data_IF_790244392269
#
_entry.id   IF_790244392269
#
_cell.length_a   1.000
_cell.length_b   1.000
_cell.length_c   1.000
_cell.angle_alpha   90.00
_cell.angle_beta   90.00
_cell.angle_gamma   90.00
#
_symmetry.space_group_name_H-M   'P 1'
#
loop_
_entity.id
_entity.type
_entity.pdbx_description
1 polymer ?
#
# COMPACT_ATOMS: atom_id res chain seq x y z
N UNK A 1 -4.52 -21.76 -9.62
CA UNK A 1 -3.66 -21.27 -8.62
C UNK A 1 -3.46 -19.69 -9.17
N UNK A 2 -3.51 -19.63 -10.85
CA UNK A 2 -3.55 -18.38 -11.51
C UNK A 2 -4.81 -17.50 -11.05
N UNK A 3 -6.05 -17.88 -10.83
CA UNK A 3 -6.73 -16.99 -10.58
C UNK A 3 -6.82 -16.51 -9.31
N UNK A 4 -6.13 -17.43 -8.16
CA UNK A 4 -5.80 -17.06 -7.10
C UNK A 4 -4.92 -15.66 -6.66
N UNK A 5 -3.82 -15.86 -7.64
CA UNK A 5 -2.53 -14.99 -7.49
C UNK A 5 -3.18 -13.08 -8.34
N UNK A 6 -4.06 -13.72 -9.45
CA UNK A 6 -4.52 -12.38 -9.88
C UNK A 6 -5.78 -11.75 -9.01
N UNK A 7 -6.47 -12.20 -8.53
CA UNK A 7 -7.36 -12.23 -7.14
C UNK A 7 -6.69 -11.11 -6.22
N UNK A 8 -5.45 -12.14 -5.92
CA UNK A 8 -4.69 -11.11 -4.82
C UNK A 8 -4.03 -9.90 -5.47
N UNK A 9 -3.52 -9.79 -6.55
CA UNK A 9 -2.85 -8.89 -7.01
C UNK A 9 -4.03 -7.17 -7.48
N UNK A 10 -5.84 -7.74 -7.13
CA UNK A 10 -6.77 -7.06 -7.35
C UNK A 10 -6.95 -6.44 -5.95
N UNK A 11 -6.66 -7.69 -5.38
CA UNK A 11 -7.33 -6.89 -3.79
C UNK A 11 -6.17 -6.12 -3.38
N UNK A 12 -4.45 -6.67 -3.44
CA UNK A 12 -3.59 -5.75 -3.42
C UNK A 12 -4.02 -4.30 -4.02
N UNK A 13 -3.92 -4.44 -5.38
CA UNK A 13 -4.21 -2.83 -5.89
C UNK A 13 -5.17 -2.33 -5.36
N UNK A 14 -6.74 -2.47 -4.78
CA UNK A 14 -7.90 -1.71 -4.42
C UNK A 14 -7.37 -1.11 -3.15
N UNK A 15 -6.73 -2.22 -1.78
CA UNK A 15 -5.88 -1.79 -1.13
C UNK A 15 -4.88 -0.74 -0.61
N UNK A 16 -4.13 -0.65 -2.12
CA UNK A 16 -2.80 0.04 -2.30
C UNK A 16 -3.65 1.71 -2.77
N UNK A 17 -4.89 1.14 -3.78
CA UNK A 17 -5.51 2.48 -3.97
C UNK A 17 -6.35 3.87 -3.09
N UNK A 18 -7.20 2.34 -2.21
CA UNK A 18 -8.11 3.47 -1.17
C UNK A 18 -6.89 4.03 -0.10
N UNK A 19 -5.42 3.18 0.53
CA UNK A 19 -4.62 3.88 1.33
C UNK A 19 -4.00 4.90 0.47
N UNK A 20 -3.49 5.06 -0.88
CA UNK A 20 -3.39 6.08 -1.72
C UNK A 20 -3.82 7.44 -1.85
N UNK A 21 -5.54 7.26 -1.91
CA UNK A 21 -6.61 7.91 -1.77
C UNK A 21 -6.59 9.01 -0.78
N UNK A 22 -6.59 8.06 0.65
CA UNK A 22 -6.33 8.34 2.13
C UNK A 22 -5.45 9.24 2.12
N UNK A 23 -4.52 9.21 1.72
CA UNK A 23 -3.00 9.98 1.49
C UNK A 23 -2.82 11.18 1.19
N UNK A 24 -3.91 10.94 -0.57
CA UNK A 24 -3.50 12.25 -0.72
C UNK A 24 -5.10 13.57 -0.14
N UNK A 25 -6.03 13.14 0.09
CA UNK A 25 -6.78 14.07 0.89
C UNK A 25 -6.39 14.21 1.86
N UNK A 26 -5.43 13.36 3.23
CA UNK A 26 -4.77 14.12 4.36
C UNK A 26 -3.66 15.14 3.49
N UNK A 27 -3.39 14.94 2.78
CA UNK A 27 -2.33 15.92 2.30
C UNK A 27 -2.95 17.63 1.98
N UNK A 28 -3.66 17.28 0.81
CA UNK A 28 -4.65 18.56 1.36
C UNK A 28 -5.56 19.28 1.86
N UNK A 29 -5.66 18.48 2.98
CA UNK A 29 -6.13 19.23 4.07
C UNK A 29 -5.34 19.60 4.87
N UNK A 30 -3.73 18.72 5.16
CA UNK A 30 -2.75 19.65 5.37
C UNK A 30 -2.39 21.04 4.80
N UNK A 31 -2.27 21.04 3.77
CA UNK A 31 -2.50 22.41 2.50
C UNK A 31 -3.71 23.33 3.24
N UNK A 32 -4.63 23.17 2.93
CA UNK A 32 -5.87 24.05 3.82
C UNK A 32 -5.31 24.57 4.87
N UNK A 33 -5.01 23.36 6.14
CA UNK A 33 -4.25 24.25 7.33
C UNK A 33 -3.29 24.80 6.81
N UNK A 34 -2.26 24.62 6.29
CA UNK A 34 -1.46 25.61 6.03
C UNK A 34 -2.04 26.84 5.45
N UNK A 35 -2.75 26.87 4.75
CA UNK A 35 -3.54 28.09 4.12
C UNK A 35 -3.21 28.76 5.32
N UNK A 36 -4.27 28.70 6.37
CA UNK A 36 -4.55 29.17 7.72
C UNK A 36 -3.18 29.71 8.34
N UNK A 37 -2.17 28.97 8.44
CA UNK A 37 -1.00 29.54 8.88
C UNK A 37 -0.16 30.88 8.82
N UNK A 38 -0.67 30.72 7.21
CA UNK A 38 -0.04 31.46 6.58
C UNK A 38 -1.08 32.98 6.36
N UNK A 39 -2.16 33.05 7.08
CA UNK A 39 -2.66 34.23 7.14
C UNK A 39 -2.13 35.02 8.34
N UNK A 40 -2.09 36.13 8.13
CA UNK A 40 -1.20 37.04 9.29
C UNK A 40 -2.79 37.75 10.18
N UNK A 41 -3.90 37.47 9.81
CA UNK A 41 -4.77 37.96 10.09
C UNK A 41 -5.88 36.70 11.45
N UNK A 42 -5.27 35.56 11.21
CA UNK A 42 -5.25 34.29 11.92
C UNK A 42 -4.26 33.79 12.79
N UNK A 43 -4.40 34.89 13.66
CA UNK A 43 -2.81 34.49 14.77
C UNK A 43 -3.44 33.80 15.83
N UNK A 44 -4.76 33.80 16.27
CA UNK A 44 -5.32 33.25 17.51
C UNK A 44 -5.79 31.68 17.17
N UNK A 45 -5.88 31.07 15.76
CA UNK A 45 -5.82 29.97 15.54
C UNK A 45 -4.42 29.29 14.74
N UNK A 46 -3.49 30.06 14.70
CA UNK A 46 -2.76 29.78 13.83
C UNK A 46 -2.03 28.68 14.39
N UNK A 47 -1.76 28.41 15.62
CA UNK A 47 -1.17 27.45 16.41
C UNK A 47 -1.88 26.18 15.80
N UNK A 48 -3.52 26.01 16.47
CA UNK A 48 -4.30 25.03 16.02
C UNK A 48 -4.01 24.51 14.44
N UNK A 49 -4.07 25.08 14.16
CA UNK A 49 -4.13 24.98 12.62
C UNK A 49 -2.22 24.25 12.15
N UNK A 50 -1.42 25.41 12.57
CA UNK A 50 -0.09 24.18 12.49
C UNK A 50 -0.14 22.59 12.57
N UNK A 51 -0.35 22.62 14.48
CA UNK A 51 -0.22 21.53 14.84
C UNK A 51 -1.85 20.43 13.61
N UNK A 52 -2.52 20.88 13.63
CA UNK A 52 -3.62 19.98 12.15
C UNK A 52 -3.06 20.07 11.35
N UNK A 53 -2.07 20.47 10.54
CA UNK A 53 -1.44 20.45 9.23
C UNK A 53 -0.42 19.34 9.74
N UNK A 54 0.47 19.49 10.74
CA UNK A 54 0.95 19.04 10.79
C UNK A 54 0.83 17.37 11.15
N UNK A 55 0.08 17.11 11.94
CA UNK A 55 -1.21 15.68 11.63
C UNK A 55 -1.43 14.98 10.50
N UNK A 56 -2.47 16.12 9.78
CA UNK A 56 -2.49 15.60 8.51
C UNK A 56 -1.74 15.16 7.64
N UNK A 57 -0.82 16.03 7.40
CA UNK A 57 0.53 15.82 6.94
C UNK A 57 1.11 14.26 7.01
N UNK A 58 1.31 14.19 8.04
CA UNK A 58 1.81 12.92 8.79
C UNK A 58 1.51 12.10 8.39
N UNK A 59 -0.39 11.37 8.90
CA UNK A 59 -0.73 10.59 8.34
C UNK A 59 -1.15 10.42 6.60
N UNK A 60 -1.12 11.61 6.16
CA UNK A 60 -0.77 11.60 4.97
C UNK A 60 0.01 11.12 4.29
N UNK A 61 1.31 11.43 4.17
CA UNK A 61 2.69 10.99 3.95
C UNK A 61 3.11 9.25 4.01
N UNK A 62 2.04 8.50 5.66
CA UNK A 62 1.92 7.58 5.62
C UNK A 62 1.50 6.65 5.06
N UNK A 63 0.29 7.16 4.77
CA UNK A 63 -0.71 6.52 3.72
C UNK A 63 -0.19 6.59 2.51
N UNK A 64 0.23 7.15 1.94
CA UNK A 64 0.77 7.40 0.29
C UNK A 64 1.76 6.43 0.18
N UNK A 65 2.59 6.45 1.34
CA UNK A 65 4.15 5.74 1.29
C UNK A 65 2.87 4.07 0.85
N UNK A 66 2.42 4.03 2.15
CA UNK A 66 1.84 2.66 2.55
C UNK A 66 1.50 2.14 0.78
N UNK A 67 0.33 3.04 0.57
CA UNK A 67 -0.56 2.55 -0.89
C UNK A 67 0.10 2.35 -2.07
N UNK A 68 1.03 3.25 -1.86
CA UNK A 68 2.25 3.33 -3.32
C UNK A 68 3.16 1.74 -3.13
N UNK A 69 3.53 1.24 -2.08
CA UNK A 69 4.16 0.09 -2.11
C UNK A 69 3.18 -0.99 -2.35
N UNK A 70 1.73 -1.04 -2.11
CA UNK A 70 1.08 -1.91 -2.37
C UNK A 70 0.37 -1.85 -3.98
N UNK A 71 0.79 -0.99 -4.46
CA UNK A 71 0.25 -0.78 -5.78
C UNK A 71 1.05 -0.86 -6.65
N UNK A 72 2.67 -0.95 -6.16
CA UNK A 72 4.01 -1.54 -6.41
C UNK A 72 4.48 -2.59 -6.85
N UNK A 73 3.86 -3.38 -5.77
CA UNK A 73 3.74 -4.74 -5.37
C UNK A 73 2.39 -5.11 -5.91
N UNK A 74 1.22 -4.92 -6.03
CA UNK A 74 0.30 -5.59 -6.77
C UNK A 74 0.92 -5.30 -8.53
N UNK A 75 1.35 -4.50 -9.15
CA UNK A 75 2.12 -4.37 -10.65
C UNK A 75 3.10 -5.73 -10.72
N UNK A 76 3.86 -5.46 -10.01
CA UNK A 76 5.21 -6.68 -10.06
C UNK A 76 4.87 -8.10 -10.06
N UNK A 77 3.22 -8.45 -9.05
CA UNK A 77 3.07 -9.77 -9.15
C UNK A 77 2.16 -9.91 -10.45
N UNK A 78 1.34 -9.29 -11.00
CA UNK A 78 0.73 -9.31 -12.19
C UNK A 78 2.15 -9.35 -13.49
N UNK A 79 3.33 -9.13 -13.21
CA UNK A 79 4.54 -9.45 -14.15
C UNK A 79 4.96 -10.84 -13.70
N UNK A 80 4.59 -11.52 -12.39
CA UNK A 80 5.51 -13.21 -12.25
C UNK A 80 6.52 -12.78 -12.00
N UNK A 81 7.22 -11.65 -11.25
CA UNK A 81 8.36 -11.54 -11.02
C UNK A 81 8.61 -11.90 -9.48
N UNK A 82 9.88 -12.97 -9.71
CA UNK A 82 10.40 -13.21 -7.94
C UNK A 82 10.47 -12.12 -6.76
N UNK A 83 10.73 -11.51 -7.01
CA UNK A 83 10.76 -10.34 -6.10
C UNK A 83 9.46 -9.88 -5.98
N UNK A 84 8.63 -9.80 -6.50
CA UNK A 84 7.05 -9.38 -6.42
C UNK A 84 6.22 -10.36 -5.08
N UNK A 85 6.75 -11.62 -4.93
CA UNK A 85 6.30 -12.68 -3.84
C UNK A 85 6.93 -12.14 -2.80
N UNK A 86 8.27 -11.71 -2.77
CA UNK A 86 8.81 -11.58 -1.69
C UNK A 86 8.56 -10.47 -0.50
N UNK A 87 7.79 -9.59 -1.16
CA UNK A 87 7.50 -8.38 -0.79
C UNK A 87 6.40 -8.08 -0.28
N UNK A 88 5.65 -8.67 -1.26
CA UNK A 88 4.20 -9.19 -1.00
C UNK A 88 3.62 -10.52 0.50
N UNK A 89 4.84 -11.05 0.26
CA UNK A 89 4.37 -11.77 1.63
C UNK A 89 5.12 -10.65 2.56
N UNK A 90 6.21 -10.27 2.45
CA UNK A 90 6.59 -9.25 3.94
C UNK A 90 5.35 -8.27 4.18
N UNK A 91 4.66 -7.63 2.99
CA UNK A 91 3.65 -6.84 3.34
C UNK A 91 2.23 -7.92 3.90
N UNK A 92 2.08 -8.60 3.62
CA UNK A 92 1.08 -9.58 4.49
C UNK A 92 1.27 -9.47 5.40
N UNK A 93 2.41 -10.18 6.16
CA UNK A 93 2.90 -10.02 7.65
C UNK A 93 2.60 -8.88 8.24
N UNK A 94 3.04 -7.46 7.69
CA UNK A 94 2.56 -6.43 8.47
C UNK A 94 1.08 -5.85 8.33
N UNK A 95 0.31 -6.36 6.91
CA UNK A 95 -1.49 -6.49 7.20
C UNK A 95 -2.12 -7.08 8.28
N UNK A 96 -1.21 -8.15 8.75
CA UNK A 96 -1.85 -8.81 9.58
C UNK A 96 -2.54 -8.32 10.95
N UNK A 97 -1.45 -7.41 10.94
CA UNK A 97 -1.67 -6.37 12.21
C UNK A 97 -2.73 -5.64 11.92
N UNK A 98 -3.28 -5.19 10.94
CA UNK A 98 -4.27 -4.23 10.45
C UNK A 98 -5.47 -4.82 10.45
N UNK A 99 -6.61 -5.00 11.24
CA UNK A 99 -7.67 -5.43 11.38
C UNK A 99 -8.74 -4.45 10.92
N UNK A 100 -9.97 -5.14 10.32
CA UNK A 100 -10.01 -6.45 9.38
C UNK A 100 -9.30 -6.32 8.62
N UNK A 101 -9.41 -5.69 7.58
CA UNK A 101 -8.98 -5.93 6.07
C UNK A 101 -8.08 -6.17 5.69
N UNK A 102 -6.98 -5.60 6.45
CA UNK A 102 -5.29 -5.80 6.23
C UNK A 102 -4.97 -7.39 6.68
N UNK A 103 -5.78 -7.92 7.62
CA UNK A 103 -6.01 -9.13 8.18
C UNK A 103 -5.85 -10.01 7.31
N UNK A 104 -7.45 -10.22 6.29
CA UNK A 104 -8.01 -10.45 5.74
C UNK A 104 -6.96 -10.95 4.18
N UNK A 105 -6.60 -9.52 3.75
CA UNK A 105 -5.32 -9.65 2.87
C UNK A 105 -4.41 -9.88 2.90
N UNK A 106 -3.63 -10.06 3.75
CA UNK A 106 -2.51 -11.03 4.39
C UNK A 106 -2.57 -12.23 4.77
N UNK A 107 -3.60 -12.63 5.66
CA UNK A 107 -3.72 -14.14 5.04
C UNK A 107 -3.79 -15.12 3.95
N UNK A 108 -4.38 -14.24 3.73
CA UNK A 108 -4.85 -14.67 2.06
C UNK A 108 -3.53 -14.87 1.34
N UNK A 109 -2.81 -13.85 1.28
CA UNK A 109 -1.14 -13.54 1.12
C UNK A 109 -0.20 -14.48 0.82
N UNK A 110 -0.40 -14.73 2.57
CA UNK A 110 -0.01 -16.12 2.49
C UNK A 110 -0.15 -17.22 2.53
N UNK A 111 -1.09 -17.24 1.93
CA UNK A 111 -1.69 -18.77 1.67
C UNK A 111 -1.28 -18.82 0.17
N UNK A 112 -1.67 -17.76 -0.61
CA UNK A 112 -1.44 -18.14 -2.04
C UNK A 112 0.13 -18.36 -2.49
N UNK A 113 0.93 -17.35 -1.75
CA UNK A 113 1.85 -17.27 -1.84
C UNK A 113 3.43 -18.45 -1.58
N UNK A 114 2.63 -19.12 -0.10
CA UNK A 114 3.09 -19.94 0.44
C UNK A 114 3.61 -21.37 0.01
N UNK A 115 1.98 -21.83 -1.11
CA UNK A 115 1.46 -22.78 -1.37
C UNK A 115 2.27 -23.05 -2.24
N UNK A 116 2.71 -24.37 -2.96
CA UNK A 116 3.97 -25.23 -4.02
C UNK A 116 3.49 -24.37 -5.07
N UNK A 117 2.33 -24.49 -5.31
CA UNK A 117 2.00 -24.01 -6.95
C UNK A 117 2.08 -22.71 -6.97
N UNK A 118 1.57 -21.77 -6.17
CA UNK A 118 1.93 -20.65 -6.35
C UNK A 118 3.34 -20.56 -6.41
N UNK A 119 4.89 -21.06 -5.41
CA UNK A 119 5.96 -21.02 -5.70
C UNK A 119 6.43 -20.81 -7.48
N UNK A 120 5.54 -22.32 -7.89
CA UNK A 120 6.27 -22.89 -9.30
C UNK A 120 5.91 -21.53 -10.48
N UNK A 121 4.80 -20.58 -10.22
CA UNK A 121 4.77 -19.61 -10.81
C UNK A 121 5.47 -18.23 -11.01
N UNK A 122 6.08 -18.58 -9.55
CA UNK A 122 7.42 -17.52 -9.84
C UNK A 122 9.12 -17.79 -9.99
N UNK A 123 8.91 -19.15 -10.50
CA UNK A 123 10.04 -19.61 -10.48
C UNK A 123 10.78 -19.98 -11.97
N UNK A 124 9.48 -20.44 -12.49
CA UNK A 124 9.39 -20.81 -14.19
C UNK A 124 10.53 -20.01 -15.60
N UNK A 125 10.96 -18.74 -15.00
CA UNK A 125 11.68 -18.12 -16.07
C UNK A 125 12.91 -18.35 -16.27
N UNK A 126 13.74 -19.18 -15.58
CA UNK A 126 15.41 -19.39 -16.30
C UNK A 126 15.90 -21.02 -16.82
N UNK A 127 14.58 -21.42 -16.98
CA UNK A 127 14.80 -22.91 -17.80
C UNK A 127 14.52 -22.99 -19.23
N UNK A 128 13.98 -22.08 -19.58
CA UNK A 128 13.61 -22.13 -20.95
C UNK A 128 15.04 -21.42 -21.98
N UNK A 129 15.64 -21.06 -21.44
CA UNK A 129 16.53 -20.31 -22.30
C UNK A 129 17.72 -20.99 -22.88
N UNK A 130 17.72 -22.42 -22.31
CA UNK A 130 18.82 -23.51 -22.53
C UNK A 130 18.86 -24.49 -23.21
N UNK A 131 17.74 -24.10 -23.96
CA UNK A 131 17.42 -25.25 -24.72
C UNK A 131 17.04 -24.79 -26.03
#
# INVERSE_FOLDING_TARGET
MDRHVRLLGILASLWGALATLVGVSMLLLAGGALAIVADPEATAVSFAAGLTAWIFASIGVFSLVWGVAHLWVATRLRRRHARGRVVMLGLGVVNLLVFPFGTALGAYALWVLLTNEGRRLFVAPHVEAIR
#
